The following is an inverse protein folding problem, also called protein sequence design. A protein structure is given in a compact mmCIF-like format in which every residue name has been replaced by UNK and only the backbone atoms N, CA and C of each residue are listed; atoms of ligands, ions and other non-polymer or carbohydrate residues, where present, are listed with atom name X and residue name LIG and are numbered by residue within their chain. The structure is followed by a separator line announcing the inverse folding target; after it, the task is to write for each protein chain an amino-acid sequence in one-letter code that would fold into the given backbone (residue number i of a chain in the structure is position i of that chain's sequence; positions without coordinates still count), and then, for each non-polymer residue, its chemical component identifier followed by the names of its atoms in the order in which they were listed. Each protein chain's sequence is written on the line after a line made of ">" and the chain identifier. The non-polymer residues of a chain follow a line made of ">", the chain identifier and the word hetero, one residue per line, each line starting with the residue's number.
data_IF_977560165110
#
_entry.id   IF_977560165110
#
_cell.length_a   1.000
_cell.length_b   1.000
_cell.length_c   1.000
_cell.angle_alpha   90.00
_cell.angle_beta   90.00
_cell.angle_gamma   90.00
#
_symmetry.space_group_name_H-M   'P 1'
#
loop_
_entity.id
_entity.type
_entity.pdbx_description
1 polymer ?
#
# COMPACT_ATOMS: atom_id res chain seq x y z
N UNK A 1 -25.68 15.27 17.54
CA UNK A 1 -23.99 14.66 16.36
C UNK A 1 -24.14 15.02 15.49
N UNK A 2 -23.22 15.78 14.95
CA UNK A 2 -23.13 16.40 13.49
C UNK A 2 -22.82 14.79 12.63
N UNK A 3 -23.71 14.53 11.73
CA UNK A 3 -22.84 13.09 10.98
C UNK A 3 -22.81 11.51 11.33
N UNK A 4 -24.21 11.52 11.71
CA UNK A 4 -24.18 9.90 12.76
C UNK A 4 -24.57 9.31 11.01
N UNK A 5 -23.75 8.46 10.85
CA UNK A 5 -23.68 7.51 9.49
C UNK A 5 -25.13 6.99 9.35
N UNK A 6 -25.72 7.02 7.86
CA UNK A 6 -27.57 6.51 7.74
C UNK A 6 -27.27 5.04 7.68
N UNK A 7 -26.08 4.52 7.44
CA UNK A 7 -25.89 2.97 7.63
C UNK A 7 -25.04 2.40 8.19
N UNK A 8 -25.00 1.50 9.42
CA UNK A 8 -23.85 1.36 9.94
C UNK A 8 -23.55 -0.14 9.52
N UNK A 9 -22.00 0.07 9.00
CA UNK A 9 -20.81 -0.11 8.64
C UNK A 9 -20.82 -2.32 9.21
N UNK A 10 -21.26 -2.79 7.84
CA UNK A 10 -21.20 -4.49 8.32
C UNK A 10 -19.58 -5.14 8.76
N UNK A 11 -19.74 -5.23 9.96
CA UNK A 11 -18.70 -5.91 10.45
C UNK A 11 -17.45 -7.21 9.48
N UNK A 12 -18.06 -7.53 8.69
CA UNK A 12 -17.75 -8.79 7.97
C UNK A 12 -17.60 -8.16 6.51
N UNK A 13 -17.85 -6.61 6.31
CA UNK A 13 -17.25 -6.47 5.09
C UNK A 13 -15.49 -6.42 5.49
N UNK A 14 -15.56 -5.03 6.32
CA UNK A 14 -14.48 -4.52 6.58
C UNK A 14 -13.60 -3.81 5.96
N UNK A 15 -12.22 -4.27 5.53
CA UNK A 15 -11.32 -3.29 4.26
C UNK A 15 -11.54 -4.47 3.28
N UNK A 16 -12.08 -5.28 3.34
CA UNK A 16 -12.41 -5.86 1.87
C UNK A 16 -13.06 -4.80 0.62
N UNK A 17 -14.19 -4.16 0.62
CA UNK A 17 -14.22 -3.67 -0.23
C UNK A 17 -12.70 -2.55 -1.17
N UNK A 18 -12.28 -1.90 -0.20
CA UNK A 18 -10.83 -1.15 -0.48
C UNK A 18 -10.00 -2.25 -1.30
N UNK A 19 -9.74 -3.46 -0.69
CA UNK A 19 -8.72 -4.56 -1.63
C UNK A 19 -9.57 -4.69 -3.00
N UNK A 20 -11.06 -4.98 -3.63
CA UNK A 20 -11.58 -4.76 -4.38
C UNK A 20 -11.70 -4.00 -5.64
N UNK A 21 -11.38 -2.81 -4.83
CA UNK A 21 -11.22 -1.63 -5.36
C UNK A 21 -9.30 -1.02 -6.01
N UNK A 22 -8.84 -1.57 -5.22
CA UNK A 22 -7.41 -1.74 -5.40
C UNK A 22 -7.24 -2.63 -6.59
N UNK A 23 -7.84 -3.90 -6.37
CA UNK A 23 -7.50 -4.45 -7.94
C UNK A 23 -8.27 -4.27 -8.89
N UNK A 24 -9.40 -4.01 -8.72
CA UNK A 24 -9.63 -2.87 -10.00
C UNK A 24 -8.94 -2.21 -10.45
N UNK A 25 -8.47 -0.96 -9.81
CA UNK A 25 -7.47 -0.02 -10.17
C UNK A 25 -6.10 -0.54 -11.18
N UNK A 26 -5.62 -1.46 -10.41
CA UNK A 26 -4.56 -2.17 -10.70
C UNK A 26 -4.61 -3.14 -12.37
N UNK A 27 -5.41 -3.78 -12.24
CA UNK A 27 -6.33 -3.99 -13.28
C UNK A 27 -6.69 -3.07 -14.62
N UNK A 28 -6.95 -2.11 -13.99
CA UNK A 28 -7.30 -1.11 -15.31
C UNK A 28 -5.88 0.08 -15.88
N UNK A 29 -5.28 0.13 -14.36
CA UNK A 29 -3.88 0.59 -15.06
C UNK A 29 -2.56 -0.58 -15.54
N UNK A 30 -2.95 -1.68 -15.21
CA UNK A 30 -1.84 -2.84 -15.81
C UNK A 30 -2.21 -3.79 -17.09
N UNK A 31 -3.28 -3.96 -17.38
CA UNK A 31 -4.25 -4.89 -18.40
C UNK A 31 -5.02 -4.19 -19.66
N UNK A 32 -6.40 -3.30 -18.75
CA UNK A 32 -6.90 -2.80 -19.69
C UNK A 32 -6.04 -1.71 -21.00
N UNK A 33 -6.21 -2.07 -22.65
CA UNK A 33 -5.84 -0.99 -23.31
C UNK A 33 -6.06 0.61 -23.03
N UNK A 34 -7.13 0.61 -22.25
CA UNK A 34 -8.09 1.92 -22.34
C UNK A 34 -7.55 2.68 -21.52
N UNK A 35 -6.60 2.21 -20.68
CA UNK A 35 -6.47 2.96 -19.11
C UNK A 35 -5.48 4.25 -19.32
N UNK A 36 -4.63 3.98 -20.87
CA UNK A 36 -4.01 5.42 -20.96
C UNK A 36 -4.98 6.59 -22.11
N UNK A 37 -6.05 6.24 -22.24
CA UNK A 37 -7.05 6.93 -22.86
C UNK A 37 -7.77 8.01 -22.22
N UNK A 38 -7.61 9.11 -22.11
CA UNK A 38 -8.20 10.15 -20.99
C UNK A 38 -9.96 9.99 -21.40
N UNK A 39 -10.20 9.96 -22.26
CA UNK A 39 -11.98 9.26 -22.32
C UNK A 39 -12.14 8.16 -21.38
N UNK A 40 -11.52 7.36 -21.24
CA UNK A 40 -11.59 5.83 -20.71
C UNK A 40 -11.10 6.43 -18.94
N UNK A 41 -10.33 7.04 -18.46
CA UNK A 41 -9.98 7.55 -17.26
C UNK A 41 -10.83 8.82 -16.91
N UNK A 42 -11.34 9.73 -17.96
CA UNK A 42 -12.56 10.37 -16.90
C UNK A 42 -13.99 9.49 -16.09
N UNK A 43 -14.13 8.17 -16.88
CA UNK A 43 -15.35 7.31 -16.66
C UNK A 43 -14.90 6.69 -15.69
N UNK A 44 -13.61 6.65 -15.46
CA UNK A 44 -13.06 5.81 -14.34
C UNK A 44 -13.12 6.90 -12.92
N UNK A 45 -12.21 7.98 -13.23
CA UNK A 45 -12.67 8.78 -11.89
C UNK A 45 -13.88 9.48 -11.97
N UNK A 46 -14.79 9.42 -12.91
CA UNK A 46 -16.02 9.72 -12.62
C UNK A 46 -16.60 8.82 -11.94
N UNK A 47 -16.62 7.56 -12.10
CA UNK A 47 -17.10 6.58 -11.57
C UNK A 47 -16.38 6.46 -10.02
N UNK A 48 -16.00 6.54 -9.50
CA UNK A 48 -14.24 6.32 -8.47
C UNK A 48 -15.08 7.38 -7.20
N UNK A 49 -15.31 8.62 -8.01
CA UNK A 49 -15.99 9.77 -7.05
C UNK A 49 -16.95 9.81 -7.01
N UNK A 50 -18.10 9.07 -7.82
CA UNK A 50 -19.64 8.60 -7.07
C UNK A 50 -19.65 7.69 -5.92
N UNK A 51 -19.15 6.85 -6.35
CA UNK A 51 -18.79 5.35 -5.55
C UNK A 51 -18.06 6.14 -4.07
N UNK A 52 -17.16 6.98 -3.99
CA UNK A 52 -16.13 7.37 -2.42
C UNK A 52 -17.37 8.73 -1.87
N UNK A 53 -18.30 9.06 -2.89
CA UNK A 53 -19.11 10.30 -2.06
C UNK A 53 -20.22 9.47 -1.85
N UNK A 54 -20.94 8.74 -2.56
CA UNK A 54 -22.14 7.63 -1.63
C UNK A 54 -21.66 7.31 -0.90
N UNK A 55 -20.55 6.34 -0.71
CA UNK A 55 -19.93 5.70 0.62
C UNK A 55 -19.71 6.58 1.77
N UNK A 56 -19.31 7.54 1.71
CA UNK A 56 -19.46 8.79 3.03
C UNK A 56 -20.79 9.02 2.85
N UNK A 57 -21.09 9.59 2.21
CA UNK A 57 -22.67 9.71 2.45
C UNK A 57 -23.59 8.86 3.17
N UNK A 58 -23.50 7.17 3.07
CA UNK A 58 -23.97 6.01 3.59
C UNK A 58 -23.93 5.99 5.33
N UNK A 59 -22.44 5.23 5.03
CA UNK A 59 -21.42 5.25 6.16
C UNK A 59 -20.80 5.94 6.80
N UNK A 60 -20.91 7.38 6.59
CA UNK A 60 -20.15 8.45 7.26
C UNK A 60 -18.66 8.49 6.58
N UNK A 61 -17.96 9.80 6.88
CA UNK A 61 -16.62 10.04 6.11
C UNK A 61 -15.64 9.25 6.45
N UNK A 62 -15.17 9.05 7.71
CA UNK A 62 -14.01 8.07 8.53
C UNK A 62 -14.17 6.71 8.07
N UNK A 63 -15.56 6.33 8.21
CA UNK A 63 -15.51 4.58 8.44
C UNK A 63 -15.42 4.49 6.66
N UNK A 64 -15.41 5.18 5.42
CA UNK A 64 -15.28 4.93 4.53
C UNK A 64 -13.77 5.57 3.81
N UNK A 65 -13.72 5.74 4.34
CA UNK A 65 -11.82 6.40 4.17
C UNK A 65 -11.25 5.41 4.98
N UNK A 66 -11.37 4.52 5.99
CA UNK A 66 -10.87 3.86 6.92
C UNK A 66 -10.95 2.56 6.32
N UNK A 67 -12.14 2.03 5.09
CA UNK A 67 -12.05 0.33 5.11
C UNK A 67 -12.68 0.36 3.68
N UNK A 68 -12.89 1.42 3.12
CA UNK A 68 -13.89 1.39 1.31
C UNK A 68 -13.23 1.71 0.98
N UNK A 69 -13.07 3.13 0.68
CA UNK A 69 -11.40 3.69 -0.28
C UNK A 69 -10.17 3.38 -0.22
N UNK A 70 -9.54 2.52 -1.27
CA UNK A 70 -8.69 1.74 -1.79
C UNK A 70 -7.06 2.71 -1.35
N UNK A 71 -7.18 3.77 -1.83
CA UNK A 71 -6.33 4.96 -1.88
C UNK A 71 -5.96 5.21 -0.66
N UNK A 72 -7.37 5.78 -0.01
CA UNK A 72 -6.88 6.34 1.86
C UNK A 72 -6.46 4.93 2.64
N UNK A 73 -6.34 3.45 2.61
CA UNK A 73 -6.55 2.78 2.90
C UNK A 73 -4.56 2.80 2.81
N UNK A 74 -4.19 2.36 1.75
CA UNK A 74 -3.21 2.77 0.84
C UNK A 74 -1.97 3.86 1.90
N UNK A 75 -2.59 4.58 1.60
CA UNK A 75 -1.86 5.68 2.30
C UNK A 75 -1.95 5.97 3.62
N UNK A 76 -2.82 5.73 4.04
CA UNK A 76 -2.92 5.42 5.13
C UNK A 76 -1.96 4.02 6.40
N UNK A 77 -1.65 3.43 5.49
CA UNK A 77 -0.58 2.32 5.27
C UNK A 77 1.05 3.07 5.70
N UNK A 78 0.95 4.12 4.34
CA UNK A 78 2.31 4.55 4.01
C UNK A 78 2.88 5.74 5.06
N UNK A 79 1.71 6.67 5.67
CA UNK A 79 1.56 7.37 6.87
C UNK A 79 2.34 6.87 8.05
N UNK A 80 2.01 5.65 8.64
CA UNK A 80 3.02 4.95 9.35
C UNK A 80 4.36 4.88 9.35
N UNK A 81 4.83 5.15 8.10
CA UNK A 81 6.38 5.30 7.78
C UNK A 81 6.68 6.52 7.96
N UNK A 82 5.71 7.51 8.00
CA UNK A 82 5.76 9.03 7.99
C UNK A 82 6.42 9.63 9.27
N UNK A 83 7.43 10.53 9.21
CA UNK A 83 8.08 11.32 10.60
C UNK A 83 6.94 12.13 11.54
N UNK A 84 5.53 12.12 11.04
CA UNK A 84 4.74 13.01 11.86
C UNK A 84 3.32 12.15 11.72
N UNK A 85 2.75 12.20 13.25
CA UNK A 85 1.26 11.60 13.22
C UNK A 85 0.84 12.87 14.56
N UNK A 86 -0.53 12.28 14.42
CA UNK A 86 -1.78 13.33 15.15
C UNK A 86 -2.22 12.35 15.97
N UNK A 87 -2.36 12.67 17.08
CA UNK A 87 -2.47 11.72 18.41
C UNK A 87 -3.40 12.71 19.29
N UNK A 88 -4.61 12.04 20.46
CA UNK A 88 -5.09 12.33 21.30
C UNK A 88 -4.39 11.60 22.88
N UNK A 89 -3.80 13.18 23.40
CA UNK A 89 -3.34 13.30 24.73
C UNK A 89 -3.76 12.65 25.48
N UNK A 90 -3.40 11.94 26.24
CA UNK A 90 -3.38 11.14 28.01
C UNK A 90 -4.12 12.04 28.87
N UNK A 91 -5.34 12.19 28.78
CA UNK A 91 -6.20 13.43 29.65
C UNK A 91 -7.63 13.83 28.68
N UNK A 92 -7.21 13.57 27.28
CA UNK A 92 -8.47 13.51 26.40
C UNK A 92 -8.83 12.61 26.92
N UNK A 93 -10.52 12.29 27.27
CA UNK A 93 -11.38 11.46 27.93
C UNK A 93 -11.34 10.21 26.59
N UNK A 94 -10.57 9.28 27.45
CA UNK A 94 -10.92 7.52 26.97
C UNK A 94 -12.16 7.34 26.49
N UNK A 95 -13.03 8.23 26.45
CA UNK A 95 -14.41 7.97 25.80
C UNK A 95 -14.23 8.81 24.22
N UNK A 96 -13.47 9.15 23.97
CA UNK A 96 -13.21 9.51 22.58
C UNK A 96 -12.85 8.19 21.69
N UNK A 97 -12.06 7.28 21.89
CA UNK A 97 -11.78 6.17 21.64
C UNK A 97 -13.06 4.67 21.75
N UNK A 98 -13.66 5.26 22.86
CA UNK A 98 -14.83 4.20 22.68
C UNK A 98 -15.77 4.65 21.80
N UNK A 99 -16.35 6.37 21.47
CA UNK A 99 -17.41 6.46 20.90
C UNK A 99 -17.25 6.83 19.35
N UNK A 100 -15.67 6.46 19.20
CA UNK A 100 -15.30 6.34 17.45
C UNK A 100 -15.68 5.53 17.07
N UNK A 101 -16.64 5.70 15.76
CA UNK A 101 -17.21 4.59 15.10
C UNK A 101 -16.29 4.12 14.17
N UNK A 102 -15.01 4.53 13.66
CA UNK A 102 -13.72 3.98 13.38
C UNK A 102 -13.77 2.81 14.16
N UNK A 103 -13.71 2.62 14.96
CA UNK A 103 -13.80 1.32 15.79
C UNK A 103 -12.17 1.44 16.09
N UNK A 104 -11.78 2.28 16.76
CA UNK A 104 -10.51 2.22 17.23
C UNK A 104 -10.14 2.13 18.76
N UNK A 105 -11.48 1.81 19.80
CA UNK A 105 -11.56 1.05 20.96
C UNK A 105 -10.98 -0.47 20.59
N UNK A 106 -11.01 -1.07 19.79
CA UNK A 106 -10.40 -2.31 19.99
C UNK A 106 -8.75 -2.41 20.00
N UNK A 107 -8.19 -1.71 20.09
CA UNK A 107 -6.64 -1.16 20.08
C UNK A 107 -6.26 -0.27 21.51
N UNK A 108 -7.44 0.10 22.42
CA UNK A 108 -7.50 1.24 23.69
C UNK A 108 -7.50 0.37 24.49
N UNK A 109 -7.74 -0.81 24.65
CA UNK A 109 -8.18 -2.22 25.79
C UNK A 109 -6.88 -3.35 26.44
N UNK A 110 -5.72 -2.97 25.18
CA UNK A 110 -4.97 -3.70 25.70
C UNK A 110 -3.68 -3.42 26.05
N UNK A 111 -3.14 -4.34 27.14
CA UNK A 111 -1.84 -3.61 27.47
C UNK A 111 -0.94 -3.63 26.73
N UNK A 112 -0.69 -2.85 25.83
CA UNK A 112 0.44 -1.77 25.33
C UNK A 112 0.55 -0.18 25.32
N UNK A 113 1.96 0.02 25.58
CA UNK A 113 2.46 1.69 25.62
C UNK A 113 1.68 2.14 25.09
N UNK A 114 0.58 2.31 24.17
CA UNK A 114 -0.04 3.06 23.04
C UNK A 114 -1.60 3.25 23.92
N UNK A 115 -1.60 3.55 24.97
CA UNK A 115 -2.43 4.06 26.22
C UNK A 115 -3.39 5.22 25.28
N UNK A 116 -3.13 5.60 23.65
CA UNK A 116 -3.86 7.23 23.55
C UNK A 116 -4.51 6.46 21.88
N UNK A 117 -5.26 7.45 21.38
CA UNK A 117 -5.83 7.38 19.68
C UNK A 117 -4.60 7.90 19.04
N UNK A 118 -3.98 6.96 18.25
CA UNK A 118 -2.94 7.85 16.92
C UNK A 118 -3.27 7.89 15.83
N UNK A 119 -3.02 8.48 14.71
CA UNK A 119 -3.32 8.91 13.74
C UNK A 119 -4.90 8.19 13.12
N UNK A 120 -5.66 8.56 13.87
CA UNK A 120 -7.31 8.28 13.72
C UNK A 120 -8.21 10.03 13.53
N UNK A 121 -8.11 10.42 12.50
CA UNK A 121 -8.55 11.90 12.09
C UNK A 121 -10.63 11.80 12.84
N UNK A 122 -11.09 10.74 13.39
CA UNK A 122 -12.25 10.60 13.86
C UNK A 122 -12.03 11.23 15.41
N UNK A 123 -10.90 10.32 16.04
CA UNK A 123 -10.76 10.65 17.13
C UNK A 123 -10.10 12.16 17.40
N UNK A 124 -9.22 12.68 16.58
CA UNK A 124 -8.95 13.84 16.05
C UNK A 124 -10.19 15.17 16.30
N UNK A 125 -11.29 15.02 15.18
CA UNK A 125 -12.00 15.72 15.36
C UNK A 125 -12.93 15.73 16.50
N UNK A 126 -13.07 14.82 17.40
CA UNK A 126 -13.80 14.75 18.46
C UNK A 126 -13.32 15.09 19.71
N UNK A 127 -12.07 14.90 19.74
CA UNK A 127 -11.52 15.44 20.97
C UNK A 127 -11.11 17.10 21.17
N UNK A 128 -11.44 17.48 22.07
CA UNK A 128 -11.33 19.34 22.29
C UNK A 128 -9.93 19.60 22.38
N UNK A 129 -10.00 20.41 21.59
CA UNK A 129 -8.60 20.92 21.33
C UNK A 129 -7.57 21.12 22.24
N UNK A 130 -7.41 21.37 23.58
CA UNK A 130 -6.93 20.95 24.74
C UNK A 130 -5.78 19.82 24.41
N UNK A 131 -6.69 18.72 23.98
CA UNK A 131 -5.95 17.50 23.99
C UNK A 131 -5.06 16.73 22.05
N UNK A 132 -5.60 17.94 21.30
CA UNK A 132 -4.89 17.71 19.93
C UNK A 132 -3.17 18.03 19.91
N UNK A 133 -2.24 16.80 20.13
CA UNK A 133 -1.57 17.28 20.21
C UNK A 133 -0.90 16.19 18.47
N UNK A 134 -0.48 17.61 17.80
CA UNK A 134 0.64 17.14 16.89
C UNK A 134 2.41 16.68 16.89
N UNK A 135 2.60 15.81 16.19
CA UNK A 135 4.04 14.90 17.28
C UNK A 135 4.33 14.77 16.51
N UNK A 136 5.83 14.72 16.34
CA UNK A 136 6.97 14.58 15.16
C UNK A 136 7.93 12.81 16.10
N UNK A 137 7.73 11.83 14.97
CA UNK A 137 8.41 10.85 15.58
C UNK A 137 9.38 9.99 14.34
N UNK A 138 10.23 9.61 14.79
CA UNK A 138 11.32 8.67 13.60
C UNK A 138 10.96 8.05 12.64
N UNK A 139 10.98 8.42 11.39
CA UNK A 139 10.81 7.07 10.55
C UNK A 139 10.22 6.07 10.98
N UNK A 140 9.32 5.50 10.47
CA UNK A 140 8.85 3.93 10.20
C UNK A 140 8.76 3.59 11.70
N UNK A 141 8.26 4.16 12.50
CA UNK A 141 8.86 4.07 14.51
C UNK A 141 7.18 3.45 14.43
N UNK A 142 6.23 4.25 13.54
CA UNK A 142 4.69 4.01 13.90
C UNK A 142 4.35 2.34 13.00
N UNK A 143 5.00 1.98 12.09
CA UNK A 143 4.80 0.70 11.75
C UNK A 143 5.34 -0.45 13.08
N UNK A 144 6.47 -0.10 13.83
CA UNK A 144 6.69 -1.21 14.98
C UNK A 144 5.25 -1.17 15.95
N UNK A 145 4.49 -0.46 16.06
CA UNK A 145 3.51 -0.17 17.49
C UNK A 145 2.24 -1.72 17.42
N UNK A 146 2.46 -2.63 16.57
CA UNK A 146 1.99 -3.67 16.85
C UNK A 146 0.33 -3.79 16.52
N UNK A 147 -0.32 -2.68 16.40
CA UNK A 147 -1.95 -2.55 16.24
C UNK A 147 -2.63 -3.82 15.76
N UNK A 148 -3.78 -4.15 16.33
CA UNK A 148 -4.52 -5.05 15.43
C UNK A 148 -5.11 -4.73 13.94
N UNK A 149 -4.30 -5.34 13.10
CA UNK A 149 -4.97 -5.36 11.93
C UNK A 149 -5.51 -6.27 10.91
N UNK A 150 -6.76 -5.95 11.13
CA UNK A 150 -7.74 -7.22 10.36
C UNK A 150 -7.02 -7.86 8.93
N UNK A 151 -7.32 -9.32 8.65
CA UNK A 151 -7.42 -9.86 7.58
C UNK A 151 -7.18 -9.21 6.55
N UNK A 152 -8.70 -8.55 6.12
CA UNK A 152 -8.63 -8.04 4.73
C UNK A 152 -7.43 -6.56 4.48
N UNK A 153 -7.09 -5.75 5.81
CA UNK A 153 -5.95 -5.06 5.62
C UNK A 153 -4.40 -5.87 5.04
N UNK A 154 -4.29 -6.97 5.69
CA UNK A 154 -3.22 -7.75 5.57
C UNK A 154 -3.37 -8.23 4.30
N UNK A 155 -4.71 -8.81 3.58
CA UNK A 155 -3.98 -8.90 1.92
C UNK A 155 -4.05 -7.46 1.12
N UNK A 156 -4.67 -6.43 1.72
CA UNK A 156 -4.66 -5.29 0.84
C UNK A 156 -3.21 -5.03 0.67
N UNK A 157 -2.24 -5.36 1.98
CA UNK A 157 -0.65 -4.82 1.72
C UNK A 157 -0.35 -5.91 0.68
N UNK A 158 -0.74 -7.09 0.83
CA UNK A 158 0.50 -8.05 0.01
C UNK A 158 -0.20 -8.00 -1.58
N UNK A 159 -1.57 -7.70 -1.77
CA UNK A 159 -2.04 -7.35 -3.03
C UNK A 159 -0.99 -6.12 -3.30
N UNK A 160 -1.26 -4.93 -2.56
CA UNK A 160 -0.45 -3.52 -3.29
C UNK A 160 1.10 -4.29 -3.69
N UNK A 161 2.01 -4.81 -2.63
CA UNK A 161 3.15 -5.07 -2.90
C UNK A 161 3.01 -6.11 -4.34
N UNK A 162 2.46 -6.90 -4.31
CA UNK A 162 2.42 -7.95 -5.36
C UNK A 162 1.55 -7.47 -6.82
N UNK A 163 1.32 -6.77 -7.05
CA UNK A 163 0.83 -5.44 -7.96
C UNK A 163 2.19 -4.69 -8.52
N UNK A 164 2.59 -3.66 -7.46
CA UNK A 164 3.94 -3.24 -7.96
C UNK A 164 4.86 -4.23 -8.39
N UNK A 165 5.07 -5.11 -7.78
CA UNK A 165 6.22 -6.29 -8.70
C UNK A 165 5.92 -6.86 -9.50
N UNK A 166 4.27 -7.39 -10.01
CA UNK A 166 3.80 -7.59 -11.41
C UNK A 166 4.01 -6.11 -12.18
N UNK A 167 3.51 -5.37 -11.71
CA UNK A 167 3.61 -4.12 -13.36
C UNK A 167 5.12 -4.17 -13.00
N UNK A 168 6.41 -4.32 -13.00
CA UNK A 168 7.41 -3.99 -12.99
C UNK A 168 7.94 -5.37 -13.61
N UNK A 169 7.70 -6.27 -13.69
CA UNK A 169 8.06 -7.73 -14.23
C UNK A 169 7.28 -8.11 -15.08
N UNK A 170 5.89 -7.49 -15.20
CA UNK A 170 5.20 -7.62 -16.68
C UNK A 170 6.18 -6.58 -17.94
N UNK A 171 6.79 -5.56 -17.54
CA UNK A 171 7.77 -4.98 -18.62
C UNK A 171 9.25 -5.65 -19.22
N UNK A 172 9.24 -6.88 -18.31
CA UNK A 172 10.82 -7.69 -18.78
C UNK A 172 10.62 -8.43 -19.53
N UNK A 173 11.30 -9.00 -20.52
CA UNK A 173 11.65 -10.28 -21.95
C UNK A 173 11.26 -11.86 -20.78
N UNK A 174 11.12 -11.29 -19.53
CA UNK A 174 10.96 -12.77 -18.84
C UNK A 174 9.43 -13.15 -18.67
N UNK A 175 8.79 -11.95 -18.26
CA UNK A 175 7.02 -11.77 -18.84
C UNK A 175 6.60 -12.21 -20.31
N UNK A 176 7.46 -11.92 -21.34
CA UNK A 176 7.31 -12.26 -22.62
C UNK A 176 7.21 -13.40 -23.03
N UNK A 177 8.39 -14.24 -22.31
CA UNK A 177 8.87 -15.51 -22.37
C UNK A 177 7.76 -16.33 -21.30
N UNK A 178 6.88 -16.04 -20.87
CA UNK A 178 5.66 -16.61 -20.02
C UNK A 178 4.63 -16.64 -20.66
N UNK A 179 4.22 -15.11 -21.40
CA UNK A 179 3.60 -14.82 -23.02
C UNK A 179 3.72 -16.23 -23.80
N UNK A 180 4.59 -16.08 -23.87
CA UNK A 180 4.87 -16.98 -25.41
C UNK A 180 4.62 -18.20 -25.41
N UNK A 181 4.76 -19.21 -24.14
CA UNK A 181 4.77 -20.35 -23.58
C UNK A 181 3.38 -20.77 -23.30
N UNK A 182 2.29 -19.95 -22.78
CA UNK A 182 1.14 -19.67 -22.45
C UNK A 182 0.15 -19.48 -23.57
N UNK A 183 0.58 -19.08 -24.56
CA UNK A 183 0.07 -18.31 -25.79
C UNK A 183 -0.68 -19.40 -26.69
N UNK A 184 -0.38 -20.61 -27.27
CA UNK A 184 -0.91 -21.47 -27.67
C UNK A 184 -1.74 -22.39 -26.67
N UNK A 185 -2.38 -21.92 -25.47
CA UNK A 185 -3.83 -22.67 -24.45
C UNK A 185 -4.52 -21.41 -24.45
N UNK A 186 -4.45 -19.93 -24.68
CA UNK A 186 -4.87 -19.71 -24.36
C UNK A 186 -5.58 -18.18 -25.37
N UNK A 187 -5.03 -18.57 -26.62
CA UNK A 187 -5.35 -17.87 -28.14
C UNK A 187 -6.49 -18.62 -28.57
N UNK A 188 -6.63 -19.91 -27.89
CA UNK A 188 -8.18 -20.42 -28.50
C UNK A 188 -9.59 -20.19 -28.17
N UNK A 189 -9.14 -19.15 -26.32
CA UNK A 189 -10.74 -18.51 -25.98
C UNK A 189 -10.63 -17.16 -26.64
N UNK A 190 -12.37 -16.98 -26.38
CA UNK A 190 -12.11 -15.28 -27.23
C UNK A 190 -12.13 -14.52 -26.71
N UNK A 191 -11.19 -13.50 -27.27
CA UNK A 191 -10.55 -12.22 -26.52
C UNK A 191 -8.82 -12.01 -26.77
N UNK A 192 -8.44 -10.97 -26.13
CA UNK A 192 -6.76 -11.07 -26.57
C UNK A 192 -6.46 -11.80 -25.59
N UNK A 193 -5.23 -13.11 -25.93
CA UNK A 193 -5.22 -14.10 -25.49
C UNK A 193 -3.35 -12.94 -24.09
N UNK A 194 -3.49 -11.74 -24.83
CA UNK A 194 -2.09 -10.95 -24.23
C UNK A 194 -3.13 -10.62 -22.66
N UNK A 195 -4.18 -10.10 -22.54
CA UNK A 195 -4.58 -9.73 -21.73
C UNK A 195 -5.49 -10.67 -20.83
N UNK A 196 -5.51 -11.87 -21.34
CA UNK A 196 -6.02 -12.68 -20.61
C UNK A 196 -4.92 -13.02 -19.42
N UNK A 197 -3.63 -13.66 -20.41
CA UNK A 197 -2.47 -13.98 -19.60
C UNK A 197 -2.13 -13.12 -18.28
N UNK A 198 -2.12 -11.44 -18.72
CA UNK A 198 -1.92 -10.51 -17.68
C UNK A 198 -3.04 -10.62 -16.81
N UNK A 199 -4.01 -10.56 -17.18
CA UNK A 199 -5.21 -10.89 -15.93
C UNK A 199 -5.20 -12.03 -15.13
N UNK A 200 -4.84 -12.73 -15.85
CA UNK A 200 -4.27 -13.94 -14.17
C UNK A 200 -2.73 -13.80 -13.98
N UNK A 201 -1.63 -13.32 -14.34
CA UNK A 201 -0.81 -12.44 -13.70
C UNK A 201 -1.06 -11.57 -12.14
N UNK A 202 -2.19 -10.58 -12.70
CA UNK A 202 -2.58 -9.36 -11.82
C UNK A 202 -3.67 -10.28 -10.69
N UNK A 203 -4.21 -11.71 -11.19
CA UNK A 203 -4.47 -12.39 -9.85
C UNK A 203 -3.78 -13.56 -8.97
N UNK A 204 -2.94 -13.32 -9.54
CA UNK A 204 -1.90 -14.84 -9.66
C UNK A 204 -1.19 -14.66 -8.90
N UNK A 205 -0.42 -13.57 -9.05
CA UNK A 205 0.82 -13.20 -8.25
C UNK A 205 0.36 -12.47 -7.05
N UNK A 206 -0.78 -11.88 -6.77
CA UNK A 206 -0.96 -11.55 -5.25
C UNK A 206 -0.84 -12.95 -4.54
N UNK A 207 -2.29 -13.68 -5.00
CA UNK A 207 -2.10 -15.18 -4.52
C UNK A 207 -1.03 -15.78 -4.08
N UNK A 208 -0.04 -15.90 -4.96
CA UNK A 208 1.58 -16.53 -4.99
C UNK A 208 2.05 -15.87 -3.30
N UNK A 209 2.33 -14.59 -3.59
CA UNK A 209 2.72 -13.58 -2.71
C UNK A 209 1.62 -14.23 -1.10
N UNK A 210 0.87 -14.18 -1.29
CA UNK A 210 -0.18 -14.40 0.13
C UNK A 210 0.70 -15.56 0.39
N UNK A 211 0.72 -16.70 -0.60
CA UNK A 211 0.63 -17.86 -0.13
C UNK A 211 2.18 -18.01 0.93
N UNK A 212 3.04 -17.54 -0.12
CA UNK A 212 4.73 -17.88 0.54
C UNK A 212 4.62 -17.00 2.09
N UNK A 213 3.88 -15.81 2.10
CA UNK A 213 3.66 -15.09 2.87
C UNK A 213 3.16 -16.08 4.47
N UNK A 214 2.18 -16.40 4.16
CA UNK A 214 1.54 -17.21 5.27
C UNK A 214 2.18 -18.55 5.85
N UNK A 215 2.69 -19.35 4.69
CA UNK A 215 3.22 -20.45 4.94
C UNK A 215 5.43 -19.94 5.88
N UNK A 216 5.41 -18.65 5.71
CA UNK A 216 6.82 -18.54 6.10
C UNK A 216 6.15 -17.55 7.70
N UNK A 217 5.13 -17.01 7.91
CA UNK A 217 4.43 -16.68 9.18
C UNK A 217 3.99 -17.94 9.72
N UNK A 218 4.10 -19.14 9.40
CA UNK A 218 3.60 -20.55 9.89
C UNK A 218 5.12 -21.38 10.25
N UNK A 219 5.60 -20.74 9.61
CA UNK A 219 7.46 -20.74 9.84
C UNK A 219 8.00 -20.32 11.58
N UNK A 220 7.55 -18.95 10.93
CA UNK A 220 7.67 -17.75 12.78
C UNK A 220 7.03 -18.90 13.63
N UNK A 221 5.98 -18.63 13.66
CA UNK A 221 5.09 -19.13 14.97
C UNK A 221 5.85 -20.33 15.28
N UNK A 222 5.96 -21.19 14.34
CA UNK A 222 6.96 -22.53 14.91
C UNK A 222 8.02 -22.72 15.54
N UNK A 223 8.79 -21.53 15.23
CA UNK A 223 10.19 -21.29 15.99
C UNK A 223 10.28 -20.25 17.16
N UNK A 224 9.02 -19.33 17.44
CA UNK A 224 8.72 -18.73 17.82
C UNK A 224 8.59 -19.90 19.67
N UNK A 225 8.20 -21.09 19.48
CA UNK A 225 7.93 -21.68 20.11
C UNK A 225 7.12 -21.97 20.83
N UNK A 226 5.44 -21.36 19.67
CA UNK A 226 4.48 -21.06 20.55
C UNK A 226 4.00 -20.06 21.11
N UNK A 227 4.74 -19.04 21.04
CA UNK A 227 4.60 -17.74 22.33
C UNK A 227 3.92 -16.98 21.17
N UNK A 228 3.82 -16.73 19.76
CA UNK A 228 3.28 -15.97 18.53
C UNK A 228 2.68 -16.85 17.44
N UNK A 229 1.35 -16.98 17.85
CA UNK A 229 0.23 -17.64 16.82
C UNK A 229 0.52 -17.58 15.37
N UNK A 230 -0.08 -17.81 14.62
CA UNK A 230 0.18 -17.98 13.21
C UNK A 230 -0.54 -16.45 13.13
N UNK A 231 -1.71 -16.59 13.37
CA UNK A 231 -2.35 -15.10 13.01
C UNK A 231 -2.28 -13.99 13.56
N UNK A 232 -1.65 -13.69 14.56
CA UNK A 232 -1.12 -13.00 15.05
C UNK A 232 0.31 -12.18 14.10
N UNK A 233 1.39 -13.40 14.08
CA UNK A 233 2.08 -12.82 13.56
C UNK A 233 1.98 -12.20 11.90
N UNK A 234 0.92 -13.24 10.93
CA UNK A 234 0.38 -12.53 9.92
C UNK A 234 -0.11 -11.15 9.99
N UNK A 235 -0.63 -10.66 11.18
CA UNK A 235 -0.95 -9.23 11.06
C UNK A 235 -0.18 -8.39 11.23
N UNK A 236 0.79 -8.60 12.62
CA UNK A 236 2.30 -8.06 13.03
C UNK A 236 3.20 -7.77 11.90
N UNK A 237 3.54 -8.84 11.10
CA UNK A 237 4.74 -8.59 10.19
C UNK A 237 3.93 -8.21 8.82
N UNK A 238 3.05 -8.39 8.71
CA UNK A 238 2.27 -7.12 7.45
C UNK A 238 3.27 -5.93 7.60
N UNK A 239 3.62 -5.29 8.56
CA UNK A 239 3.76 -3.85 8.64
C UNK A 239 5.27 -3.94 8.00
N UNK A 240 6.04 -4.98 8.23
CA UNK A 240 7.38 -4.91 8.17
C UNK A 240 8.05 -5.12 6.86
N UNK A 241 6.64 -5.21 5.87
CA UNK A 241 6.79 -5.07 4.16
C UNK A 241 6.82 -3.80 3.75
N UNK A 242 6.13 -2.74 4.47
CA UNK A 242 5.70 -1.77 4.11
C UNK A 242 6.94 -0.90 3.78
N UNK A 243 8.26 -0.77 4.52
CA UNK A 243 9.41 0.23 3.77
C UNK A 243 9.88 -0.99 2.63
N UNK A 244 9.69 -1.78 2.11
CA UNK A 244 10.05 -2.21 0.97
C UNK A 244 9.36 -1.88 -0.30
N UNK A 245 7.94 -1.71 0.05
CA UNK A 245 6.74 -1.81 -0.82
C UNK A 245 7.00 -0.45 -1.19
N UNK A 246 7.34 0.71 -0.06
CA UNK A 246 7.62 2.30 -0.48
C UNK A 246 8.76 2.09 -1.12
N UNK A 247 9.83 1.52 -0.86
CA UNK A 247 11.26 1.76 -1.36
C UNK A 247 10.76 1.31 -3.07
N UNK A 248 10.59 -0.04 -3.32
CA UNK A 248 10.32 -0.29 -4.61
C UNK A 248 8.79 0.69 -5.45
N UNK A 249 8.03 0.82 -4.64
CA UNK A 249 7.46 1.98 -5.50
C UNK A 249 7.97 3.36 -5.94
N UNK A 250 9.10 3.85 -4.59
CA UNK A 250 9.42 4.82 -5.49
C UNK A 250 10.76 4.83 -6.63
N UNK A 251 11.58 3.18 -6.35
CA UNK A 251 12.46 3.24 -7.54
C UNK A 251 12.10 2.97 -8.94
N UNK A 252 10.69 2.19 -8.83
CA UNK A 252 10.08 1.99 -10.00
C UNK A 252 9.52 2.89 -11.02
N UNK A 253 8.82 4.13 -10.09
CA UNK A 253 7.81 5.26 -10.34
C UNK A 253 9.06 6.22 -10.43
N UNK A 254 10.15 6.92 -10.28
CA UNK A 254 10.75 7.57 -10.37
C UNK A 254 10.57 8.51 -11.43
N UNK A 255 10.94 7.72 -12.54
CA UNK A 255 11.12 8.29 -14.08
C UNK A 255 9.65 8.71 -14.45
N UNK A 256 8.78 8.08 -14.07
CA UNK A 256 7.45 8.37 -14.20
C UNK A 256 7.25 9.80 -13.42
N UNK A 257 7.51 10.18 -12.34
CA UNK A 257 7.42 11.58 -11.56
C UNK A 257 8.21 12.28 -12.49
N UNK A 258 8.93 12.04 -12.38
CA UNK A 258 10.35 13.56 -13.14
C UNK A 258 9.84 13.79 -14.77
N UNK A 259 9.53 12.71 -15.34
CA UNK A 259 9.09 12.89 -16.78
C UNK A 259 7.89 13.19 -17.13
N UNK A 260 7.05 12.07 -16.56
CA UNK A 260 5.14 12.31 -17.06
C UNK A 260 4.66 13.21 -16.54
N UNK A 261 5.33 13.23 -15.38
CA UNK A 261 4.78 14.68 -14.04
C UNK A 261 5.03 15.76 -14.80
N UNK A 262 5.82 15.96 -15.56
CA UNK A 262 5.72 17.42 -16.40
C UNK A 262 4.90 17.87 -16.86
N UNK A 263 3.99 16.62 -17.80
CA UNK A 263 2.92 16.66 -18.11
C UNK A 263 2.12 17.72 -17.88
N UNK A 264 2.03 18.01 -16.36
CA UNK A 264 0.97 19.05 -15.71
C UNK A 264 1.11 20.28 -16.00
N UNK A 265 2.30 20.84 -16.09
CA UNK A 265 2.70 22.09 -16.59
C UNK A 265 2.38 22.63 -18.02
N UNK A 266 2.30 21.93 -19.64
CA UNK A 266 1.36 22.37 -20.06
C UNK A 266 -0.42 22.00 -20.09
N UNK A 267 -0.62 21.43 -19.66
CA UNK A 267 -2.12 20.96 -19.01
C UNK A 267 -2.65 22.36 -18.12
N UNK A 268 -1.54 22.05 -17.21
CA UNK A 268 -2.27 23.76 -16.23
C UNK A 268 -2.60 24.81 -16.98
N UNK A 269 -1.31 25.13 -18.24
CA UNK A 269 -1.70 26.46 -18.71
C UNK A 269 -2.70 26.69 -19.81
N UNK A 270 -3.43 25.00 -20.33
CA UNK A 270 -4.81 24.93 -21.79
C UNK A 270 -5.32 23.90 -20.59
N UNK A 271 -6.09 24.29 -19.83
CA UNK A 271 -6.93 23.11 -18.91
C UNK A 271 -8.42 22.53 -19.82
N UNK A 272 -8.56 23.47 -20.15
CA UNK A 272 -9.76 22.71 -21.46
C UNK A 272 -9.66 22.19 -23.12
N UNK A 273 -8.22 22.99 -22.96
CA UNK A 273 -7.73 22.36 -24.71
C UNK A 273 -7.92 23.40 -25.81
N UNK A 274 -8.55 24.74 -25.12
CA UNK A 274 -9.18 25.86 -25.86
C UNK A 274 -8.04 26.32 -26.30
N UNK A 275 -6.82 26.43 -26.10
CA UNK A 275 -5.79 27.37 -26.43
C UNK A 275 -5.42 28.58 -25.91
N UNK A 276 -6.03 28.12 -24.22
CA UNK A 276 -5.80 29.18 -23.30
C UNK A 276 -4.46 29.01 -22.75
N UNK A 277 -3.80 29.99 -22.87
CA UNK A 277 -2.27 29.81 -22.20
C UNK A 277 -1.65 30.62 -21.26
N UNK A 278 -2.38 30.17 -20.39
CA UNK A 278 -2.48 30.85 -18.46
C UNK A 278 -1.04 31.37 -18.10
N UNK A 279 -0.49 30.56 -18.13
CA UNK A 279 0.89 30.68 -17.73
C UNK A 279 2.23 31.01 -18.95
N UNK A 280 1.65 30.77 -20.11
CA UNK A 280 2.56 30.82 -20.97
C UNK A 280 3.19 29.49 -21.48
N UNK A 281 3.15 28.32 -20.69
CA UNK A 281 3.37 27.01 -21.02
C UNK A 281 2.85 25.92 -21.62
N UNK A 282 1.95 26.37 -21.95
CA UNK A 282 1.23 25.96 -22.93
C UNK A 282 2.02 24.64 -24.65
N UNK A 283 2.72 25.30 -24.78
CA UNK A 283 3.82 24.81 -25.99
C UNK A 283 5.18 24.04 -25.08
N UNK A 284 5.21 23.71 -23.52
CA UNK A 284 6.56 23.02 -22.51
C UNK A 284 6.49 21.84 -23.24
N UNK A 285 7.74 21.23 -23.68
CA UNK A 285 8.17 19.97 -23.89
C UNK A 285 8.89 19.23 -22.74
N UNK A 286 8.10 18.17 -22.66
CA UNK A 286 8.62 17.23 -21.70
C UNK A 286 10.19 17.24 -21.45
N UNK A 287 11.33 17.58 -20.44
CA UNK A 287 12.65 17.09 -20.17
C UNK A 287 12.78 15.73 -20.00
N UNK A 288 13.22 14.98 -20.90
CA UNK A 288 13.52 13.64 -20.60
C UNK A 288 15.05 13.94 -20.60
N UNK A 289 15.88 14.56 -20.16
CA UNK A 289 17.46 14.14 -19.84
C UNK A 289 17.30 14.76 -18.34
N UNK A 290 16.24 15.06 -17.98
CA UNK A 290 16.03 15.75 -16.14
C UNK A 290 16.52 14.38 -15.47
N UNK A 291 16.49 13.59 -15.87
CA UNK A 291 17.06 11.72 -15.00
C UNK A 291 17.94 11.39 -16.34
N UNK A 292 19.11 10.99 -15.69
CA UNK A 292 20.05 9.49 -16.45
C UNK A 292 19.90 8.46 -15.76
N UNK A 293 20.03 7.64 -16.73
CA UNK A 293 20.44 5.88 -16.55
C UNK A 293 21.17 5.38 -14.88
N UNK A 294 22.15 6.50 -15.40
CA UNK A 294 22.54 6.18 -13.53
C UNK A 294 22.39 6.87 -12.43
N UNK A 295 21.48 7.77 -12.23
CA UNK A 295 20.88 8.19 -11.28
C UNK A 295 20.40 7.46 -11.02
N UNK A 296 19.16 7.60 -11.82
CA UNK A 296 17.68 6.62 -11.80
C UNK A 296 18.46 5.09 -10.86
N UNK A 297 19.30 4.48 -11.12
CA UNK A 297 19.83 3.07 -10.97
C UNK A 297 20.57 3.43 -9.48
N UNK A 298 21.42 4.75 -9.35
CA UNK A 298 21.77 4.70 -7.93
C UNK A 298 20.48 4.83 -6.68
N UNK A 299 19.38 6.03 -7.29
CA UNK A 299 18.50 6.31 -6.19
C UNK A 299 17.41 4.71 -6.18
N UNK A 300 17.66 3.99 -6.97
CA UNK A 300 16.92 3.02 -7.06
C UNK A 300 17.27 1.97 -6.04
N UNK A 301 18.86 1.52 -6.13
CA UNK A 301 19.68 0.51 -5.44
C UNK A 301 19.31 1.25 -4.22
N UNK A 302 19.58 2.32 -3.65
CA UNK A 302 19.52 3.07 -2.29
C UNK A 302 18.45 3.15 -2.06
N UNK A 303 17.34 3.14 -2.28
CA UNK A 303 15.95 3.15 -1.80
C UNK A 303 15.63 1.80 -1.40
N UNK A 304 16.06 0.49 -2.47
CA UNK A 304 15.97 -0.32 -1.80
C UNK A 304 16.71 -1.08 -1.08
N UNK A 305 17.65 -0.99 -0.84
CA UNK A 305 18.47 -1.65 0.23
C UNK A 305 17.98 -0.46 1.28
N UNK A 306 17.62 0.89 1.46
CA UNK A 306 17.46 1.80 2.98
C UNK A 306 16.12 0.80 3.35
N UNK A 307 14.80 0.81 1.94
CA UNK A 307 13.53 0.07 2.77
C UNK A 307 13.85 -1.09 3.27
N UNK A 308 14.75 -2.33 2.61
CA UNK A 308 15.25 -3.23 3.27
C UNK A 308 15.88 -3.54 4.79
N UNK A 309 16.73 -2.70 5.00
CA UNK A 309 17.49 -2.07 6.27
C UNK A 309 16.21 -1.33 7.43
N UNK A 310 15.40 -0.82 7.17
CA UNK A 310 14.27 -0.45 7.74
C UNK A 310 12.97 -1.60 8.11
N UNK A 311 12.84 -1.99 7.28
CA UNK A 311 12.02 -3.60 7.26
C UNK A 311 12.60 -4.95 8.38
N UNK A 312 13.81 -4.78 8.22
CA UNK A 312 14.87 -6.04 8.91
C UNK A 312 14.63 -5.33 10.09
N UNK A 313 14.71 -4.11 10.44
CA UNK A 313 14.37 -3.63 11.76
C UNK A 313 13.01 -3.55 12.43
N UNK A 314 12.10 -3.29 11.88
CA UNK A 314 10.99 -3.32 12.32
C UNK A 314 10.34 -4.40 12.66
N UNK A 315 10.27 -5.72 11.57
CA UNK A 315 10.67 -7.12 12.03
C UNK A 315 11.44 -7.52 13.04
N UNK A 316 12.44 -6.91 13.46
CA UNK A 316 13.12 -7.77 14.84
C UNK A 316 12.90 -6.74 15.82
N UNK A 317 12.14 -5.29 15.82
CA UNK A 317 11.11 -4.72 17.09
C UNK A 317 9.93 -5.77 17.18
N UNK A 318 9.46 -6.26 16.53
CA UNK A 318 8.10 -6.58 16.58
C UNK A 318 8.34 -7.60 17.40
N UNK A 319 9.16 -8.80 16.74
CA UNK A 319 9.57 -10.54 17.54
C UNK A 319 10.61 -9.69 18.81
N UNK A 320 11.05 -8.77 19.51
CA UNK A 320 11.56 -8.41 20.35
C UNK A 320 10.65 -7.86 21.33
N UNK A 321 9.41 -7.53 20.72
CA UNK A 321 8.30 -7.24 22.14
C UNK A 321 7.46 -8.51 22.00
N UNK A 322 7.53 -9.81 21.31
CA UNK A 322 6.10 -10.60 21.52
C UNK A 322 7.13 -11.72 21.89
N UNK A 323 8.33 -12.15 22.22
CA UNK A 323 8.82 -13.29 22.62
C UNK A 323 9.69 -13.17 23.81
N UNK A 324 10.05 -13.54 24.93
CA UNK A 324 10.09 -13.15 25.63
C UNK A 324 11.86 -13.58 26.44
N UNK A 325 12.36 -14.37 24.86
CA UNK A 325 13.87 -14.51 24.72
C UNK A 325 14.23 -14.41 23.69
N UNK A 326 15.93 -13.30 24.02
CA UNK A 326 16.22 -12.50 22.90
C UNK A 326 16.66 -13.59 21.94
N UNK A 327 16.90 -15.05 21.69
CA UNK A 327 17.31 -16.18 21.38
C UNK A 327 16.27 -16.59 20.30
N UNK A 328 15.14 -16.85 20.98
CA UNK A 328 13.93 -16.92 20.10
C UNK A 328 13.60 -15.93 19.06
N UNK A 329 13.38 -14.66 19.55
CA UNK A 329 13.19 -13.33 19.09
C UNK A 329 14.24 -13.99 17.35
N UNK A 330 15.58 -13.48 17.99
CA UNK A 330 16.10 -14.40 16.57
C UNK A 330 16.14 -15.27 15.45
N UNK A 331 15.67 -16.76 15.62
CA UNK A 331 15.21 -17.56 15.47
C UNK A 331 14.32 -17.55 14.59
N UNK A 332 13.62 -16.77 15.12
CA UNK A 332 11.66 -16.76 14.79
C UNK A 332 12.14 -15.64 13.39
N UNK A 333 12.57 -14.93 13.61
CA UNK A 333 12.79 -13.88 12.31
C UNK A 333 13.68 -13.90 11.03
N UNK A 334 14.39 -15.74 11.14
CA UNK A 334 15.40 -16.32 10.18
C UNK A 334 14.35 -15.79 8.82
N UNK A 335 12.94 -17.20 8.71
CA UNK A 335 12.14 -17.25 7.74
C UNK A 335 11.64 -15.75 7.17
N UNK A 336 11.30 -14.71 7.81
CA UNK A 336 11.19 -13.70 6.98
C UNK A 336 12.12 -12.69 6.56
N UNK A 337 13.39 -12.85 7.29
CA UNK A 337 14.59 -12.46 6.78
C UNK A 337 14.98 -12.99 5.68
N UNK A 338 14.57 -14.06 5.42
CA UNK A 338 14.82 -15.13 4.22
C UNK A 338 14.13 -14.29 2.81
N UNK A 339 12.75 -14.16 3.70
CA UNK A 339 11.69 -13.44 1.86
C UNK A 339 11.89 -12.27 1.98
N UNK A 340 12.56 -11.40 2.32
CA UNK A 340 12.91 -10.27 2.53
C UNK A 340 14.20 -9.81 1.75
N UNK A 341 15.07 -10.83 1.93
CA UNK A 341 16.04 -10.47 1.24
C UNK A 341 16.09 -10.69 -0.43
N UNK A 342 15.28 -12.31 -0.35
CA UNK A 342 14.98 -12.75 -1.80
C UNK A 342 14.04 -12.00 -2.44
N UNK A 343 13.21 -11.04 -1.56
CA UNK A 343 12.53 -10.44 -2.29
C UNK A 343 13.25 -9.07 -3.02
N UNK A 344 14.07 -8.33 -2.33
CA UNK A 344 14.88 -7.21 -2.50
C UNK A 344 15.55 -7.97 -3.87
N UNK A 345 16.71 -9.21 -3.85
CA UNK A 345 17.27 -9.85 -4.81
C UNK A 345 16.24 -9.75 -6.62
N UNK A 346 15.03 -9.92 -6.01
CA UNK A 346 14.60 -10.08 -7.27
C UNK A 346 13.57 -8.58 -7.65
N UNK A 347 13.33 -7.57 -6.87
CA UNK A 347 13.19 -6.33 -7.27
C UNK A 347 14.66 -5.63 -7.62
N UNK A 348 15.66 -5.77 -7.19
CA UNK A 348 17.06 -5.33 -7.98
C UNK A 348 16.97 -6.23 -8.81
N UNK A 349 16.90 -7.32 -9.68
CA UNK A 349 16.94 -7.89 -10.70
C UNK A 349 16.11 -7.43 -11.88
N UNK A 350 14.69 -7.19 -11.22
CA UNK A 350 13.90 -6.59 -12.36
C UNK A 350 13.99 -5.10 -12.56
N UNK A 351 14.38 -4.52 -11.89
CA UNK A 351 14.67 -2.73 -12.08
C UNK A 351 16.35 -3.24 -12.56
N UNK A 352 16.75 -3.81 -13.05
CA UNK A 352 17.98 -3.87 -14.37
C UNK A 352 17.88 -4.59 -14.98
N UNK A 353 16.50 -5.05 -15.54
CA UNK A 353 15.91 -5.58 -16.50
C UNK A 353 15.82 -4.54 -18.14
N UNK A 354 15.90 -4.58 -19.30
CA UNK A 354 15.72 -3.78 -20.06
C UNK A 354 14.36 -3.77 -20.42
N UNK A 355 13.68 -3.04 -20.06
CA UNK A 355 12.05 -2.48 -20.44
C UNK A 355 12.06 -3.26 -21.80
N UNK A 356 10.90 -4.38 -22.03
CA UNK A 356 10.53 -4.28 -23.54
C UNK A 356 9.38 -3.80 -24.32
N UNK A 357 8.65 -3.13 -23.49
CA UNK A 357 7.07 -2.40 -24.05
C UNK A 357 7.19 -0.77 -24.46
#
# INVERSE_FOLDING_TARGET
>A
MKGSPKIRWPSWLDAWPALVGFFFFAWIENVFPGGSRPYSLAWVIVTYSLITWIGMFLFGKYVWLKRGDPFSVLFALFARFSPTEVRVAKGGNKNVCVICISGCSANAYEKSDLQGCVDCYECWELADDAHKEFSIRPWAVGLSRGERVSPAVVAFHITALASVTFDGFSETPGWVAIQTLLWPFVDPIPGSAIQTIESLGILLVPLLFASVYILLCGRVSRLSGGEMPQGEVIRSFAFSLVPIALAYNLSHYLSFILISGQQIIPLVSDPLGTGLNILGTAEYVPNIGIIDARFAWIVSVTSLVAGHIVSVYVAHTISLRRTSNHIKAVKSQYPMLALMVFYTAISLWIVAQPLVN
#
